data_IF_817089522883
#
_entry.id   IF_817089522883
#
_cell.length_a   1.000
_cell.length_b   1.000
_cell.length_c   1.000
_cell.angle_alpha   90.00
_cell.angle_beta   90.00
_cell.angle_gamma   90.00
#
_symmetry.space_group_name_H-M   'P 1'
#
loop_
_entity.id
_entity.type
_entity.pdbx_description
1 polymer ?
#
# COMPACT_ATOMS: atom_id res chain seq x y z
N UNK A 1 32.36 -1.75 16.43
CA UNK A 1 32.12 -2.15 14.57
C UNK A 1 32.10 -3.49 14.67
N UNK A 2 33.05 -4.45 14.69
CA UNK A 2 33.39 -5.86 15.18
C UNK A 2 32.37 -6.70 15.51
N UNK A 3 31.99 -6.42 16.92
CA UNK A 3 31.34 -7.08 17.40
C UNK A 3 29.72 -6.71 17.01
N UNK A 4 29.18 -5.71 16.37
CA UNK A 4 28.08 -5.10 16.05
C UNK A 4 27.71 -5.90 14.97
N UNK A 5 29.03 -6.01 13.59
CA UNK A 5 28.81 -6.98 12.79
C UNK A 5 28.53 -8.62 13.21
N UNK A 6 29.32 -9.25 13.90
CA UNK A 6 29.21 -10.17 14.20
C UNK A 6 27.73 -10.90 15.07
N UNK A 7 26.71 -9.92 15.95
CA UNK A 7 25.99 -9.76 16.43
C UNK A 7 24.72 -9.86 14.90
N UNK A 8 24.91 -9.37 14.49
CA UNK A 8 24.29 -9.21 13.04
C UNK A 8 24.16 -10.01 11.68
N UNK A 9 24.15 -11.04 12.14
CA UNK A 9 24.36 -12.32 10.81
C UNK A 9 22.45 -12.61 10.15
N UNK A 10 22.55 -12.32 8.83
CA UNK A 10 21.30 -12.49 8.16
C UNK A 10 20.23 -11.46 8.50
N UNK A 11 20.91 -10.39 9.27
CA UNK A 11 19.89 -9.21 9.80
C UNK A 11 18.66 -8.82 8.43
N UNK A 12 17.49 -8.64 8.73
CA UNK A 12 16.52 -8.15 7.62
C UNK A 12 16.05 -6.80 8.29
N UNK A 13 15.86 -5.59 7.34
CA UNK A 13 15.50 -4.49 7.51
C UNK A 13 14.37 -4.16 6.72
N UNK A 14 12.85 -4.07 7.27
CA UNK A 14 12.26 -3.86 6.52
C UNK A 14 11.39 -2.13 6.85
N UNK A 15 11.23 -1.62 5.90
CA UNK A 15 11.24 -0.37 5.85
C UNK A 15 10.14 0.09 5.33
N UNK A 16 8.65 1.05 5.24
CA UNK A 16 7.99 1.38 4.26
C UNK A 16 9.04 2.28 3.04
N UNK A 17 8.15 2.44 2.14
CA UNK A 17 8.53 3.58 0.85
C UNK A 17 7.14 3.65 0.33
N UNK A 18 6.93 5.33 -0.10
CA UNK A 18 6.15 5.56 -1.30
C UNK A 18 5.36 5.37 -2.41
N UNK A 19 7.10 5.27 -3.03
CA UNK A 19 7.29 4.70 -4.63
C UNK A 19 8.78 4.19 -4.84
N UNK A 20 8.68 3.16 -5.56
CA UNK A 20 9.81 2.88 -6.18
C UNK A 20 9.42 3.23 -7.77
N UNK A 21 11.17 3.24 -8.67
CA UNK A 21 11.38 3.17 -10.25
C UNK A 21 11.32 1.96 -10.52
N UNK A 22 11.34 1.63 -11.33
CA UNK A 22 11.30 0.27 -12.28
C UNK A 22 13.01 -0.21 -12.38
N UNK A 23 14.03 0.79 -11.90
CA UNK A 23 15.44 0.84 -11.74
C UNK A 23 15.91 0.65 -10.33
N UNK A 24 14.77 0.46 -9.54
CA UNK A 24 14.85 0.52 -7.98
C UNK A 24 15.17 1.68 -7.15
N UNK A 25 15.42 3.13 -7.97
CA UNK A 25 15.37 4.51 -6.90
C UNK A 25 14.16 3.45 -6.20
N UNK A 26 14.10 4.63 -4.83
CA UNK A 26 12.64 4.29 -4.01
C UNK A 26 12.72 6.15 -3.43
N UNK A 27 11.42 6.11 -3.03
CA UNK A 27 11.01 7.71 -2.86
C UNK A 27 10.03 7.34 -1.58
N UNK A 28 10.52 8.13 -0.19
CA UNK A 28 10.14 7.92 1.00
C UNK A 28 9.25 9.10 2.05
N UNK A 29 9.69 10.37 1.50
CA UNK A 29 9.62 11.36 2.23
C UNK A 29 9.36 12.63 1.26
N UNK A 30 9.31 12.68 0.29
CA UNK A 30 9.19 14.22 -0.67
C UNK A 30 8.38 13.77 -2.22
N UNK A 31 7.51 14.65 -2.12
CA UNK A 31 6.96 14.85 -3.47
C UNK A 31 7.90 15.18 -4.51
N UNK A 32 7.46 15.20 -5.65
CA UNK A 32 8.01 15.88 -6.90
C UNK A 32 8.55 17.28 -7.13
N UNK A 33 7.44 18.13 -6.32
CA UNK A 33 7.89 19.60 -6.35
C UNK A 33 8.06 19.76 -5.29
N UNK A 34 8.66 19.38 -4.45
CA UNK A 34 9.60 19.41 -3.31
C UNK A 34 8.84 19.33 -2.07
N UNK A 35 7.48 18.95 -1.88
CA UNK A 35 6.62 19.05 -0.78
C UNK A 35 7.08 18.02 -0.20
N UNK A 36 7.42 18.29 1.07
CA UNK A 36 8.12 16.98 2.27
C UNK A 36 6.77 16.83 2.66
N UNK A 37 6.28 15.06 2.52
CA UNK A 37 5.36 14.62 3.31
C UNK A 37 5.41 13.56 4.08
N UNK A 38 6.73 13.53 4.96
CA UNK A 38 7.32 12.99 6.04
C UNK A 38 8.90 12.91 6.24
N UNK A 39 9.19 13.26 7.47
CA UNK A 39 10.74 13.03 7.25
C UNK A 39 11.36 11.13 6.94
N UNK A 40 12.39 11.02 6.04
CA UNK A 40 13.30 9.92 6.07
C UNK A 40 13.58 8.87 7.28
N UNK A 41 13.62 9.30 8.50
CA UNK A 41 14.30 8.97 9.68
C UNK A 41 15.47 8.27 9.59
N UNK A 42 16.00 6.90 9.84
CA UNK A 42 16.02 5.89 9.59
C UNK A 42 16.78 5.55 8.72
N UNK A 43 15.89 5.50 7.81
CA UNK A 43 15.79 4.37 6.78
C UNK A 43 16.71 4.16 5.65
N UNK A 44 17.74 4.99 5.11
CA UNK A 44 18.98 5.05 5.07
C UNK A 44 19.89 4.38 5.23
N UNK A 45 20.37 4.97 6.61
CA UNK A 45 21.32 3.78 7.33
C UNK A 45 21.14 2.61 7.42
N UNK A 46 19.47 1.94 8.19
CA UNK A 46 19.61 0.73 7.84
C UNK A 46 19.84 -0.04 6.11
N UNK A 47 19.00 0.87 5.10
CA UNK A 47 19.28 0.35 3.86
C UNK A 47 21.03 -0.02 3.58
N UNK A 48 21.76 1.43 4.22
CA UNK A 48 23.59 1.11 3.83
C UNK A 48 24.11 0.59 4.61
N UNK A 49 23.80 -0.10 5.79
CA UNK A 49 23.73 -0.82 6.43
C UNK A 49 23.83 -2.59 6.45
N UNK A 50 22.46 -2.64 5.58
CA UNK A 50 22.39 -3.99 5.27
C UNK A 50 23.34 -4.34 3.92
N UNK A 51 23.93 -3.54 3.04
CA UNK A 51 24.41 -3.55 2.11
C UNK A 51 26.61 -3.92 2.80
N UNK A 52 26.31 -3.48 4.49
CA UNK A 52 27.47 -3.31 4.63
C UNK A 52 27.99 -5.16 5.67
N UNK A 53 26.64 -5.63 6.15
CA UNK A 53 26.57 -6.51 7.37
C UNK A 53 26.37 -7.68 5.46
N UNK A 54 27.13 -8.96 5.99
CA UNK A 54 26.93 -10.13 5.05
C UNK A 54 26.04 -10.99 5.90
N UNK A 55 25.54 -11.84 4.41
CA UNK A 55 23.97 -11.91 4.23
C UNK A 55 22.89 -11.40 4.60
N UNK A 56 23.04 -9.82 5.16
CA UNK A 56 21.43 -8.95 5.48
C UNK A 56 20.88 -8.53 4.09
N UNK A 57 19.72 -8.04 4.40
CA UNK A 57 18.82 -7.59 3.30
C UNK A 57 18.24 -6.24 3.69
N UNK A 58 18.24 -5.37 2.75
CA UNK A 58 17.31 -4.33 3.17
C UNK A 58 15.58 -4.80 2.31
N UNK A 59 14.53 -4.58 3.04
CA UNK A 59 13.29 -4.87 2.70
C UNK A 59 12.54 -3.69 2.29
N UNK A 60 12.17 -2.61 1.37
CA UNK A 60 11.59 -1.61 0.93
C UNK A 60 9.84 -2.39 0.20
N UNK A 61 9.04 -2.03 1.24
CA UNK A 61 7.69 -2.48 1.54
C UNK A 61 6.73 -0.81 0.90
N UNK A 62 5.95 -0.60 -0.29
CA UNK A 62 4.76 0.03 -0.53
C UNK A 62 3.53 -0.67 -1.21
N UNK A 63 2.67 0.33 -1.70
CA UNK A 63 1.62 -0.75 -2.27
C UNK A 63 1.83 -0.82 -3.87
N UNK A 64 1.10 -1.64 -4.66
CA UNK A 64 1.97 -1.44 -6.41
C UNK A 64 0.99 -0.42 -6.59
N UNK A 65 -0.37 0.12 -6.32
CA UNK A 65 -0.87 1.26 -6.94
C UNK A 65 -1.46 2.43 -5.70
N UNK A 66 -1.74 3.43 -5.92
CA UNK A 66 -2.45 4.59 -5.54
C UNK A 66 -3.42 4.84 -5.52
N UNK A 67 -4.96 4.93 -5.25
CA UNK A 67 -6.20 5.28 -5.58
C UNK A 67 -6.45 6.58 -4.75
N UNK A 68 -6.80 7.84 -5.56
CA UNK A 68 -7.43 9.11 -4.93
C UNK A 68 -8.49 9.61 -6.07
N UNK A 69 -9.28 10.11 -5.14
CA UNK A 69 -10.69 10.59 -5.92
C UNK A 69 -11.24 9.52 -7.34
N UNK A 70 -10.84 8.75 -7.42
CA UNK A 70 -11.20 8.05 -8.35
C UNK A 70 -10.44 7.43 -9.77
N UNK A 71 -9.22 8.34 -9.38
CA UNK A 71 -8.19 8.03 -10.08
C UNK A 71 -6.84 6.98 -9.83
N UNK A 72 -6.87 6.02 -10.14
CA UNK A 72 -5.32 5.04 -10.02
C UNK A 72 -3.66 6.08 -10.90
N UNK A 73 -2.99 5.58 -9.76
CA UNK A 73 -1.89 5.39 -10.73
C UNK A 73 -0.95 4.56 -9.95
N UNK A 74 0.47 3.81 -10.41
CA UNK A 74 1.07 3.16 -10.31
C UNK A 74 1.84 3.84 -8.97
N UNK A 75 2.66 2.87 -8.29
CA UNK A 75 3.59 3.22 -7.09
C UNK A 75 5.02 3.12 -8.10
N UNK A 76 5.18 1.90 -8.82
CA UNK A 76 6.08 1.39 -9.78
C UNK A 76 6.00 2.31 -11.23
N UNK A 77 7.07 3.85 -10.52
CA UNK A 77 7.62 4.67 -11.60
C UNK A 77 8.59 4.55 -12.58
N UNK A 78 8.36 5.05 -13.90
CA UNK A 78 9.63 5.22 -15.01
C UNK A 78 10.55 6.12 -13.99
N UNK A 79 10.42 7.00 -14.16
CA UNK A 79 11.45 8.05 -12.97
C UNK A 79 10.92 8.57 -12.45
N UNK A 80 11.12 9.64 -11.30
CA UNK A 80 10.31 10.79 -10.41
C UNK A 80 11.20 11.58 -9.98
N UNK A 81 11.08 13.00 -9.55
CA UNK A 81 11.66 14.09 -9.08
C UNK A 81 12.37 14.14 -8.11
N UNK A 82 12.21 12.82 -7.18
CA UNK A 82 12.49 13.24 -5.68
C UNK A 82 13.10 11.56 -5.89
N UNK A 83 14.19 11.04 -4.90
CA UNK A 83 14.82 10.10 -4.58
C UNK A 83 15.72 10.02 -3.17
N UNK A 84 14.86 8.71 -2.41
CA UNK A 84 15.41 8.47 -1.15
C UNK A 84 16.76 7.73 -0.74
N UNK A 85 16.37 6.78 -1.15
CA UNK A 85 17.12 5.92 -1.50
C UNK A 85 17.37 5.66 -3.04
N UNK A 86 18.93 5.68 -3.39
CA UNK A 86 19.45 5.49 -4.92
C UNK A 86 19.48 4.31 -5.49
N UNK A 87 18.86 3.76 -6.56
CA UNK A 87 19.41 2.91 -6.99
C UNK A 87 20.61 1.94 -7.02
N UNK A 88 21.61 2.48 -6.75
CA UNK A 88 22.84 1.34 -6.12
C UNK A 88 22.62 0.59 -4.89
N UNK A 89 21.90 1.26 -3.97
CA UNK A 89 21.54 0.52 -2.59
C UNK A 89 20.48 -0.61 -2.52
N UNK A 90 19.72 -0.57 -3.96
CA UNK A 90 18.59 -1.49 -4.28
C UNK A 90 18.64 -2.77 -3.53
N UNK A 91 17.89 -3.51 -3.39
CA UNK A 91 17.76 -4.88 -2.90
C UNK A 91 16.36 -5.52 -3.06
N UNK A 92 16.12 -5.88 -2.00
CA UNK A 92 14.41 -6.20 -2.10
C UNK A 92 12.91 -5.27 -1.81
N UNK A 93 11.94 -5.52 -2.94
CA UNK A 93 10.61 -4.80 -2.68
C UNK A 93 9.85 -5.90 -2.90
N UNK A 94 8.77 -5.44 -2.14
CA UNK A 94 7.53 -6.04 -1.21
C UNK A 94 6.20 -4.85 -1.53
N UNK A 95 5.15 -5.86 -2.42
CA UNK A 95 4.17 -5.16 -1.95
C UNK A 95 2.80 -6.68 -2.28
N UNK A 96 1.66 -6.03 -2.45
CA UNK A 96 0.84 -7.22 -2.48
C UNK A 96 0.57 -8.02 -3.48
N UNK A 97 1.48 -7.53 -4.15
CA UNK A 97 1.44 -8.94 -5.67
C UNK A 97 2.75 -9.45 -5.45
N UNK A 98 4.01 -9.49 -4.56
CA UNK A 98 4.55 -10.63 -4.67
C UNK A 98 6.00 -9.66 -4.05
N UNK A 99 7.52 -10.20 -4.36
CA UNK A 99 8.77 -9.72 -4.33
C UNK A 99 9.29 -9.61 -5.08
N UNK A 100 10.05 -8.31 -5.39
CA UNK A 100 11.20 -8.28 -6.53
C UNK A 100 12.81 -7.93 -5.75
N UNK A 101 13.05 -9.56 -5.94
CA UNK A 101 14.62 -9.28 -5.69
C UNK A 101 15.91 -8.72 -6.81
N UNK A 102 15.85 -7.48 -6.37
CA UNK A 102 17.26 -7.03 -7.72
C UNK A 102 18.22 -6.71 -6.87
N UNK A 103 18.94 -6.90 -5.97
CA UNK A 103 20.20 -6.72 -5.60
C UNK A 103 21.45 -7.65 -6.43
N UNK A 104 22.16 -6.56 -7.01
CA UNK A 104 23.03 -6.83 -8.23
C UNK A 104 22.77 -7.40 -9.44
N UNK A 105 20.86 -7.35 -9.92
CA UNK A 105 20.49 -7.35 -11.33
C UNK A 105 21.15 -5.97 -11.90
N UNK A 106 21.04 -6.59 -13.37
CA UNK A 106 21.15 -5.35 -14.56
C UNK A 106 20.29 -4.68 -14.40
N UNK A 107 19.84 -3.95 -15.26
CA UNK A 107 18.82 -2.50 -15.62
C UNK A 107 17.86 -3.66 -16.14
N UNK A 108 18.08 -4.31 -16.67
CA UNK A 108 16.78 -5.31 -17.62
C UNK A 108 16.28 -6.42 -16.32
N UNK A 109 16.94 -7.27 -16.12
CA UNK A 109 16.22 -7.73 -14.81
C UNK A 109 15.51 -7.55 -13.63
N UNK A 110 15.87 -5.78 -13.31
CA UNK A 110 15.83 -5.28 -12.40
C UNK A 110 13.85 -4.46 -13.41
N UNK A 111 13.88 -4.32 -14.13
CA UNK A 111 12.98 -3.82 -14.72
C UNK A 111 11.47 -5.25 -15.05
N UNK A 112 12.37 -6.01 -15.35
CA UNK A 112 11.32 -7.76 -15.07
C UNK A 112 10.91 -7.81 -13.79
N UNK A 113 11.78 -7.61 -12.93
CA UNK A 113 11.49 -8.08 -11.47
C UNK A 113 10.16 -6.80 -11.07
N UNK A 114 10.90 -5.81 -11.38
CA UNK A 114 9.60 -4.51 -11.20
C UNK A 114 8.12 -4.39 -11.67
N UNK A 115 8.27 -4.85 -12.73
CA UNK A 115 7.16 -5.34 -13.80
C UNK A 115 6.41 -6.25 -12.85
N UNK A 116 7.16 -7.86 -12.20
CA UNK A 116 6.41 -8.62 -12.20
C UNK A 116 5.49 -8.28 -10.82
N UNK A 117 5.77 -6.76 -10.07
CA UNK A 117 5.55 -6.56 -9.10
C UNK A 117 4.45 -5.51 -8.91
N UNK A 118 4.27 -5.01 -10.51
CA UNK A 118 3.18 -3.92 -10.34
C UNK A 118 2.13 -3.99 -11.34
N UNK A 119 1.04 -3.22 -10.62
CA UNK A 119 -0.35 -3.83 -11.23
C UNK A 119 -0.65 -3.74 -12.64
N UNK A 120 -1.18 -4.74 -12.72
CA UNK A 120 -2.12 -5.19 -14.36
C UNK A 120 -1.86 -3.23 -14.90
N UNK A 121 -3.03 -2.76 -14.60
CA UNK A 121 -3.52 -1.68 -15.24
C UNK A 121 -2.50 -0.62 -15.55
N UNK A 122 -1.16 -0.68 -15.56
CA UNK A 122 0.17 0.11 -15.89
C UNK A 122 1.25 -0.72 -16.11
N UNK A 123 1.49 -2.00 -16.19
CA UNK A 123 2.92 -2.78 -16.64
C UNK A 123 2.85 -2.89 -18.10
N UNK A 124 1.61 -2.47 -19.18
CA UNK A 124 1.94 -2.44 -20.58
C UNK A 124 2.85 -0.95 -20.70
N UNK A 125 2.22 -0.88 -20.18
CA UNK A 125 2.87 1.18 -20.30
C UNK A 125 4.21 1.26 -20.20
N UNK A 126 4.94 0.88 -18.20
CA UNK A 126 5.95 0.63 -18.37
C UNK A 126 6.86 -0.54 -18.88
N UNK A 127 6.44 -1.21 -19.44
CA UNK A 127 7.56 -2.36 -20.75
C UNK A 127 7.45 -1.47 -21.50
N UNK A 128 6.41 -1.05 -22.60
CA UNK A 128 6.90 0.03 -23.74
C UNK A 128 7.40 0.56 -23.46
N UNK A 129 7.84 1.78 -22.58
CA UNK A 129 8.76 2.88 -22.22
C UNK A 129 10.26 2.22 -21.99
N UNK A 130 10.05 1.24 -21.13
CA UNK A 130 11.43 0.59 -20.93
C UNK A 130 12.32 -0.14 -22.49
N UNK A 131 10.99 -0.45 -23.23
CA UNK A 131 11.68 -1.17 -24.75
C UNK A 131 12.12 0.22 -25.43
N UNK A 132 11.70 1.25 -24.92
CA UNK A 132 11.66 2.41 -26.17
C UNK A 132 12.90 3.06 -25.30
N UNK A 133 13.72 2.90 -24.14
CA UNK A 133 14.48 3.18 -23.17
C UNK A 133 15.77 2.48 -24.12
N UNK A 134 15.77 1.41 -24.76
CA UNK A 134 16.62 0.56 -24.80
C UNK A 134 17.14 -0.58 -23.96
N UNK A 135 16.22 -0.67 -22.59
CA UNK A 135 16.61 -1.13 -21.47
C UNK A 135 15.59 -2.06 -21.28
N UNK A 136 14.64 -2.91 -21.84
CA UNK A 136 14.27 -3.99 -22.22
C UNK A 136 14.38 -4.43 -23.85
N UNK A 137 14.86 -5.71 -24.32
CA UNK A 137 14.48 -6.61 -24.97
C UNK A 137 13.47 -6.30 -25.96
N UNK A 138 13.37 -6.07 -27.14
CA UNK A 138 12.13 -5.61 -28.05
C UNK A 138 11.38 -7.30 -28.13
N UNK A 139 11.73 -8.43 -27.92
CA UNK A 139 11.41 -9.81 -27.57
C UNK A 139 10.33 -10.37 -26.12
N UNK A 140 10.74 -9.08 -25.31
CA UNK A 140 10.06 -9.44 -23.93
C UNK A 140 9.01 -9.81 -23.90
N UNK A 141 8.39 -10.93 -23.24
CA UNK A 141 6.87 -10.76 -23.06
C UNK A 141 6.81 -11.17 -21.84
N UNK A 142 5.95 -9.94 -21.04
CA UNK A 142 5.45 -10.73 -19.94
C UNK A 142 4.94 -12.12 -19.25
N UNK A 143 5.32 -12.59 -18.35
CA UNK A 143 4.43 -14.14 -17.47
C UNK A 143 3.46 -14.14 -17.51
N UNK A 144 2.59 -14.82 -18.18
CA UNK A 144 1.23 -15.18 -18.14
C UNK A 144 0.44 -14.58 -16.98
N UNK A 145 1.20 -15.06 -15.66
CA UNK A 145 0.25 -14.69 -14.24
C UNK A 145 0.66 -13.34 -13.81
N UNK A 146 1.17 -12.64 -14.87
CA UNK A 146 1.38 -10.98 -14.64
C UNK A 146 0.01 -10.02 -14.16
N UNK A 147 -1.04 -11.02 -15.31
CA UNK A 147 -2.89 -10.07 -15.46
C UNK A 147 -3.02 -10.50 -14.39
N UNK A 148 -2.58 -11.12 -13.31
CA UNK A 148 -3.58 -11.71 -11.90
C UNK A 148 -3.17 -10.15 -11.16
N UNK A 149 -2.38 -9.37 -11.34
CA UNK A 149 -1.69 -8.64 -10.64
C UNK A 149 -2.72 -7.10 -10.48
N UNK A 150 -4.06 -8.21 -9.89
CA UNK A 150 -5.14 -6.81 -9.87
C UNK A 150 -5.79 -6.82 -8.66
N UNK A 151 -6.28 -6.18 -8.05
CA UNK A 151 -7.05 -6.20 -6.72
C UNK A 151 -8.35 -7.45 -6.39
N UNK A 152 -8.55 -7.90 -7.26
CA UNK A 152 -10.02 -8.92 -7.98
C UNK A 152 -9.33 -9.95 -7.64
N UNK A 153 -7.95 -9.94 -8.20
CA UNK A 153 -7.51 -11.74 -8.21
C UNK A 153 -7.15 -11.77 -7.22
N UNK A 154 -5.87 -10.15 -6.36
CA UNK A 154 -5.69 -10.88 -4.99
C UNK A 154 -6.49 -10.97 -4.00
N UNK A 155 -8.14 -10.55 -4.02
CA UNK A 155 -8.80 -11.21 -3.15
C UNK A 155 -9.07 -12.21 -3.13
N UNK A 156 -9.54 -12.74 -4.29
CA UNK A 156 -10.22 -14.04 -4.71
C UNK A 156 -8.77 -14.84 -4.29
N UNK A 157 -7.43 -14.97 -3.99
CA UNK A 157 -6.40 -16.25 -3.89
C UNK A 157 -6.58 -15.63 -2.40
N UNK A 158 -7.08 -14.61 -1.48
CA UNK A 158 -7.05 -14.38 -0.13
C UNK A 158 -8.22 -14.59 0.82
N UNK A 159 -8.93 -15.28 -0.27
CA UNK A 159 -10.56 -15.71 0.34
C UNK A 159 -10.93 -16.60 1.09
N UNK A 160 -10.19 -17.65 0.63
CA UNK A 160 -10.00 -19.02 1.66
C UNK A 160 -9.49 -18.87 3.01
N UNK A 161 -8.40 -18.39 2.65
CA UNK A 161 -7.63 -17.77 4.31
C UNK A 161 -8.32 -17.24 5.27
N UNK A 162 -8.94 -16.24 4.91
CA UNK A 162 -9.73 -14.97 5.36
C UNK A 162 -11.19 -15.75 5.90
N UNK A 163 -11.77 -16.62 5.23
CA UNK A 163 -12.73 -17.20 5.57
C UNK A 163 -12.49 -18.31 6.74
N UNK A 164 -11.54 -19.38 6.42
CA UNK A 164 -11.26 -19.91 7.73
C UNK A 164 -10.55 -19.35 8.63
N UNK A 165 -10.35 -18.44 8.57
CA UNK A 165 -9.50 -17.70 9.93
C UNK A 165 -8.07 -17.72 9.90
N UNK A 166 -7.40 -18.36 8.82
CA UNK A 166 -5.77 -18.00 8.60
C UNK A 166 -5.06 -16.88 8.87
N UNK A 167 -6.18 -15.92 8.09
CA UNK A 167 -5.52 -14.19 7.85
C UNK A 167 -6.90 -13.70 8.19
N UNK A 168 -6.88 -13.39 9.29
CA UNK A 168 -7.77 -12.26 10.39
C UNK A 168 -6.68 -10.99 9.16
N UNK A 169 -7.93 -9.46 9.24
CA UNK A 169 -7.35 -8.48 9.15
C UNK A 169 -6.08 -7.98 9.85
N UNK A 170 -5.82 -8.43 11.21
CA UNK A 170 -4.75 -7.76 11.28
C UNK A 170 -3.77 -9.42 12.03
N UNK A 171 -2.99 -10.22 11.01
CA UNK A 171 -2.81 -11.14 11.71
C UNK A 171 -1.60 -11.61 12.58
N UNK A 172 -1.04 -10.12 13.38
CA UNK A 172 -0.08 -9.55 13.75
C UNK A 172 0.12 -8.61 15.14
N UNK A 173 -1.22 -9.46 15.20
CA UNK A 173 -2.00 -8.25 16.35
C UNK A 173 -2.50 -6.61 16.07
N UNK A 174 -3.06 -6.16 17.02
CA UNK A 174 -3.22 -5.02 16.41
C UNK A 174 -3.90 -4.24 18.24
N UNK A 175 -3.18 -2.99 17.82
CA UNK A 175 -3.59 -2.20 19.21
C UNK A 175 -5.04 -1.77 19.25
N UNK A 176 -5.79 -2.13 18.09
CA UNK A 176 -6.87 -1.59 17.79
C UNK A 176 -7.98 -2.66 18.80
N UNK A 177 -8.52 -1.71 19.71
CA UNK A 177 -9.99 -2.68 20.36
C UNK A 177 -10.57 -2.95 19.25
N UNK A 178 -11.40 -4.01 19.69
CA UNK A 178 -12.70 -5.10 18.80
C UNK A 178 -13.15 -3.74 18.16
N UNK A 179 -13.99 -2.45 18.97
CA UNK A 179 -14.97 -1.47 18.45
C UNK A 179 -13.83 -0.80 17.81
N UNK A 180 -13.25 -0.44 17.45
CA UNK A 180 -11.91 0.61 16.93
C UNK A 180 -11.75 -0.05 15.63
N UNK A 181 -11.65 -1.56 15.38
CA UNK A 181 -11.55 -2.43 13.85
C UNK A 181 -12.60 -1.88 13.67
N UNK A 182 -14.07 -2.49 13.52
CA UNK A 182 -15.16 -2.04 13.27
C UNK A 182 -15.23 -0.52 13.19
N UNK A 183 -14.84 0.24 13.75
CA UNK A 183 -14.67 1.95 12.80
C UNK A 183 -14.12 1.85 12.13
N UNK A 184 -12.58 1.59 12.79
CA UNK A 184 -11.67 1.60 11.21
C UNK A 184 -12.06 1.68 9.94
N UNK A 185 -13.01 0.01 9.60
CA UNK A 185 -13.65 -0.27 8.55
C UNK A 185 -14.41 0.84 8.14
N UNK A 186 -15.74 1.10 9.32
CA UNK A 186 -16.39 1.67 8.54
C UNK A 186 -16.06 3.13 7.78
N UNK A 187 -15.12 3.71 8.67
CA UNK A 187 -14.49 4.74 8.30
C UNK A 187 -13.68 4.73 7.13
N UNK A 188 -13.16 3.40 6.53
CA UNK A 188 -12.64 3.64 5.50
C UNK A 188 -13.62 2.92 4.36
N UNK A 189 -14.95 2.44 4.83
CA UNK A 189 -15.94 2.36 3.11
C UNK A 189 -16.28 3.58 3.01
N UNK A 190 -16.70 4.89 4.49
CA UNK A 190 -17.09 5.77 4.56
C UNK A 190 -16.36 6.69 3.29
N UNK A 191 -15.13 7.16 3.80
CA UNK A 191 -14.09 7.69 2.61
C UNK A 191 -14.01 7.04 1.25
N UNK A 192 -14.35 6.07 0.82
CA UNK A 192 -14.25 5.28 -0.49
C UNK A 192 -15.30 5.93 -1.30
N UNK A 193 -16.51 6.19 0.05
CA UNK A 193 -17.79 6.27 -0.88
C UNK A 193 -18.02 7.89 -0.82
N UNK A 194 -17.00 8.50 -0.15
CA UNK A 194 -17.61 10.44 -0.39
C UNK A 194 -16.50 10.71 -0.91
N UNK A 195 -15.72 10.29 -1.72
CA UNK A 195 -14.45 10.33 -2.18
C UNK A 195 -15.09 11.54 -3.52
N UNK A 196 -16.13 11.69 -4.03
CA UNK A 196 -16.42 12.31 -5.14
C UNK A 196 -17.99 13.24 -4.97
N UNK A 197 -18.31 14.18 -5.20
CA UNK A 197 -19.24 15.23 -5.24
C UNK A 197 -21.21 13.85 -5.33
N UNK A 198 -20.40 13.46 -6.34
CA UNK A 198 -21.98 12.54 -6.65
C UNK A 198 -21.96 11.22 -5.66
N UNK A 199 -20.76 10.59 -5.49
CA UNK A 199 -20.87 9.53 -4.14
C UNK A 199 -21.10 10.06 -2.94
N UNK A 200 -20.29 11.41 -2.48
CA UNK A 200 -20.70 11.80 -1.07
C UNK A 200 -22.56 12.13 -1.04
N UNK A 201 -22.98 12.84 -1.88
CA UNK A 201 -24.26 13.16 -1.75
C UNK A 201 -25.73 11.59 -1.93
N UNK A 202 -24.62 10.89 -2.92
CA UNK A 202 -25.75 9.45 -2.54
C UNK A 202 -25.39 9.06 -1.22
N UNK A 203 -24.18 8.54 -0.59
CA UNK A 203 -23.81 8.37 0.72
C UNK A 203 -24.65 9.01 1.94
N UNK A 204 -24.88 10.11 1.59
CA UNK A 204 -25.32 10.81 2.83
C UNK A 204 -26.66 10.94 2.68
N UNK A 205 -27.72 10.41 1.75
CA UNK A 205 -28.95 10.41 1.16
C UNK A 205 -29.57 8.55 1.55
N UNK A 206 -28.18 7.84 1.50
CA UNK A 206 -28.38 6.91 1.76
C UNK A 206 -28.28 6.72 3.70
N UNK A 207 -27.39 7.61 4.21
CA UNK A 207 -27.21 7.41 5.87
C UNK A 207 -28.05 7.86 6.42
N UNK A 208 -29.34 8.94 5.58
CA UNK A 208 -30.58 9.81 6.56
C UNK A 208 -31.20 8.28 6.52
N UNK A 209 -31.12 7.15 6.01
CA UNK A 209 -32.15 5.51 6.96
C UNK A 209 -31.66 4.92 7.55
N UNK A 210 -30.13 5.46 7.98
CA UNK A 210 -29.57 4.81 8.68
C UNK A 210 -29.74 4.15 10.02
N UNK A 211 -30.10 3.45 10.76
CA UNK A 211 -30.14 3.25 12.21
C UNK A 211 -28.81 3.10 12.86
N UNK A 212 -28.47 3.16 13.78
CA UNK A 212 -27.30 2.99 14.87
C UNK A 212 -27.91 1.78 15.42
N UNK A 213 -26.80 0.86 15.14
CA UNK A 213 -27.48 -0.35 15.78
C UNK A 213 -26.08 -1.10 16.39
N UNK A 214 -24.83 -0.42 16.91
CA UNK A 214 -23.69 -0.62 17.46
C UNK A 214 -23.41 0.55 18.31
N UNK A 215 -23.71 0.08 19.85
CA UNK A 215 -23.96 1.12 20.88
C UNK A 215 -22.52 1.79 20.72
N UNK A 216 -21.68 0.20 21.30
CA UNK A 216 -20.09 0.64 21.65
C UNK A 216 -19.47 1.42 20.85
N UNK A 217 -19.42 1.45 19.46
CA UNK A 217 -18.76 2.13 18.83
C UNK A 217 -19.62 3.40 18.51
N UNK A 218 -20.92 3.68 18.36
CA UNK A 218 -21.01 5.04 19.30
C UNK A 218 -21.15 5.87 20.21
N UNK A 219 -20.88 5.52 20.86
CA UNK A 219 -20.14 5.39 22.39
C UNK A 219 -18.82 6.29 22.18
N UNK A 220 -17.90 5.30 21.27
CA UNK A 220 -16.33 5.34 21.23
C UNK A 220 -16.53 6.68 20.55
N UNK A 221 -17.31 7.08 19.42
CA UNK A 221 -17.36 7.81 18.82
C UNK A 221 -18.12 9.32 19.06
N UNK A 222 -18.11 8.74 20.37
CA UNK A 222 -18.92 10.14 21.46
C UNK A 222 -19.80 10.88 20.37
N UNK A 223 -20.79 9.97 19.42
CA UNK A 223 -22.18 9.94 18.51
C UNK A 223 -23.24 9.34 19.23
N UNK A 224 -23.39 8.97 20.52
CA UNK A 224 -24.73 8.30 21.11
C UNK A 224 -25.71 9.13 21.29
N UNK A 225 -25.18 10.56 21.84
CA UNK A 225 -26.32 11.56 21.85
C UNK A 225 -25.88 12.67 20.95
N UNK A 226 -26.15 13.00 19.55
CA UNK A 226 -25.32 13.88 18.88
C UNK A 226 -26.51 15.33 19.27
N UNK A 227 -25.82 16.67 19.62
CA UNK A 227 -26.42 17.63 19.92
C UNK A 227 -26.61 18.71 18.65
N UNK A 228 -25.84 18.10 18.00
CA UNK A 228 -25.35 19.39 16.88
C UNK A 228 -26.49 18.23 15.56
N UNK A 229 -26.53 18.99 14.37
CA UNK A 229 -26.96 18.99 13.35
C UNK A 229 -25.91 18.24 12.46
N UNK A 230 -24.90 18.52 12.56
CA UNK A 230 -23.65 17.65 12.26
C UNK A 230 -22.94 16.90 12.78
N UNK A 231 -23.32 16.34 14.27
CA UNK A 231 -23.40 15.07 14.89
C UNK A 231 -24.34 14.19 14.24
N UNK A 232 -25.33 14.54 14.59
CA UNK A 232 -26.41 13.92 13.70
C UNK A 232 -26.25 13.07 12.20
N UNK A 233 -25.73 13.66 11.18
CA UNK A 233 -25.41 13.51 10.08
C UNK A 233 -23.82 12.40 10.44
N UNK A 234 -22.68 12.51 10.70
CA UNK A 234 -21.84 11.67 11.37
C UNK A 234 -22.25 10.37 11.88
N UNK A 235 -23.62 10.46 12.95
CA UNK A 235 -23.85 9.09 13.55
C UNK A 235 -24.60 8.62 11.89
N UNK A 236 -25.01 9.24 11.48
CA UNK A 236 -25.77 8.41 10.54
C UNK A 236 -25.24 7.68 9.35
N UNK A 237 -23.82 8.53 9.03
CA UNK A 237 -22.92 8.19 7.81
C UNK A 237 -22.42 7.22 8.99
N UNK A 238 -21.95 7.01 10.39
CA UNK A 238 -21.56 6.17 10.92
C UNK A 238 -21.91 4.48 10.92
N UNK A 239 -23.34 4.93 11.41
CA UNK A 239 -24.17 3.72 11.20
C UNK A 239 -24.14 3.27 10.23
N UNK A 240 -24.46 3.90 8.99
CA UNK A 240 -24.37 3.18 7.57
C UNK A 240 -23.44 2.39 6.92
N UNK A 241 -21.94 3.18 7.84
CA UNK A 241 -20.65 2.79 7.56
C UNK A 241 -20.78 1.33 8.18
N UNK A 242 -20.70 1.10 9.33
CA UNK A 242 -20.88 0.34 9.87
C UNK A 242 -21.68 -1.10 9.42
N UNK A 243 -22.45 -1.07 9.15
CA UNK A 243 -23.89 -1.97 8.65
C UNK A 243 -23.49 -2.62 7.18
N UNK A 244 -22.47 -1.62 6.25
CA UNK A 244 -22.25 -1.69 5.14
C UNK A 244 -20.72 -3.06 5.50
N UNK A 245 -20.15 -2.57 6.72
CA UNK A 245 -19.29 -3.35 6.53
C UNK A 245 -19.12 -4.41 7.72
N UNK A 246 -20.75 -4.64 7.90
CA UNK A 246 -20.34 -5.75 8.74
C UNK A 246 -21.31 -7.09 8.18
N UNK A 247 -21.73 -6.82 6.70
CA UNK A 247 -22.03 -7.98 5.68
C UNK A 247 -20.54 -8.37 4.98
N UNK A 248 -18.97 -8.32 4.69
CA UNK A 248 -18.39 -8.53 4.11
C UNK A 248 -17.29 -9.12 4.82
#
# INVERSE_FOLDING_TARGET
ESLARLQRHDARFFNSCMMATVLGAAVSDGLEDGRVVSGVGGQYNFVDMSNALDGARSVLMFRAAREEAGTAESNVRWNYGHTTIPRHLRDLYVNEYGIADVRGKNDEDCIIAMGGISDTRFQQALMAQAQQAGKLRAGFHAPAHWIDNTPVHLSARLRAFRHDGTLPDYPLGSDFTEVEQRIVRALGWLKANTATPLKKIGTVLRALGAKPDDEEAMARMQLTAPVSLGDRIEAKLLALGLGETRQR
#
